data_IF_300461074105
#
_entry.id   IF_300461074105
#
_cell.length_a   1.000
_cell.length_b   1.000
_cell.length_c   1.000
_cell.angle_alpha   90.00
_cell.angle_beta   90.00
_cell.angle_gamma   90.00
#
_symmetry.space_group_name_H-M   'P 1'
#
loop_
_entity.id
_entity.type
_entity.pdbx_description
1 polymer ?
#
# COMPACT_ATOMS: atom_id res chain seq x y z
N UNK A 1 29.73 -7.20 -17.37
CA UNK A 1 28.42 -7.18 -16.49
C UNK A 1 27.93 -6.20 -15.84
N UNK A 2 26.77 -6.01 -15.67
CA UNK A 2 26.53 -4.27 -15.32
C UNK A 2 25.40 -4.34 -14.30
N UNK A 3 26.30 -3.84 -12.94
CA UNK A 3 25.38 -3.56 -11.91
C UNK A 3 24.47 -2.90 -11.96
N UNK A 4 23.07 -2.57 -11.65
CA UNK A 4 22.53 -1.22 -12.17
C UNK A 4 21.37 -1.24 -10.46
N UNK A 5 21.18 0.25 -9.83
CA UNK A 5 20.70 0.85 -8.56
C UNK A 5 19.98 1.48 -8.84
N UNK A 6 18.42 0.94 -8.57
CA UNK A 6 16.68 1.56 -8.86
C UNK A 6 16.80 2.39 -7.93
N UNK A 7 15.70 3.49 -7.81
CA UNK A 7 14.74 3.56 -6.61
C UNK A 7 14.30 2.15 -5.91
N UNK A 8 14.54 2.68 -4.17
CA UNK A 8 13.97 1.47 -3.65
C UNK A 8 12.58 2.13 -2.88
N UNK A 9 12.03 1.14 -2.46
CA UNK A 9 10.93 1.64 -1.60
C UNK A 9 11.16 1.34 -0.11
N UNK A 10 11.85 2.30 0.40
CA UNK A 10 12.95 2.30 1.80
C UNK A 10 12.95 1.43 2.26
N UNK A 11 14.20 0.92 2.31
CA UNK A 11 14.64 0.18 3.35
C UNK A 11 14.57 -0.99 3.53
N UNK A 12 13.36 -1.87 2.88
CA UNK A 12 13.42 -2.95 3.57
C UNK A 12 12.55 -4.36 2.81
N UNK A 13 12.53 -3.47 1.37
CA UNK A 13 12.67 -4.79 0.58
C UNK A 13 13.11 -4.86 -0.45
N UNK A 14 13.99 -5.48 -1.33
CA UNK A 14 15.13 -5.34 -2.48
C UNK A 14 14.87 -6.42 -2.86
N UNK A 15 14.60 -6.14 -4.24
CA UNK A 15 14.56 -7.29 -5.18
C UNK A 15 15.93 -7.07 -5.83
N UNK A 16 16.80 -8.53 -6.01
CA UNK A 16 17.41 -8.66 -6.97
C UNK A 16 16.93 -8.94 -8.08
N UNK A 17 16.86 -8.44 -9.37
CA UNK A 17 17.02 -8.77 -10.84
C UNK A 17 18.22 -9.38 -11.39
N UNK A 18 18.27 -10.81 -11.35
CA UNK A 18 19.50 -11.45 -12.29
C UNK A 18 19.22 -12.13 -13.61
N UNK A 19 20.06 -11.21 -14.85
CA UNK A 19 20.13 -11.86 -15.90
C UNK A 19 21.23 -12.47 -16.32
N UNK A 20 21.36 -13.81 -16.98
CA UNK A 20 22.21 -14.58 -17.50
C UNK A 20 22.04 -14.54 -18.88
N UNK A 21 23.50 -14.84 -19.79
CA UNK A 21 23.36 -15.04 -20.41
C UNK A 21 23.20 -16.01 -21.49
N UNK A 22 22.85 -17.14 -20.91
CA UNK A 22 22.59 -18.52 -21.15
C UNK A 22 21.65 -19.20 -19.54
N UNK A 23 20.69 -20.24 -20.14
CA UNK A 23 20.02 -20.69 -18.85
C UNK A 23 21.14 -21.62 -18.12
N UNK A 24 20.92 -21.26 -16.73
CA UNK A 24 21.93 -21.98 -15.77
C UNK A 24 21.35 -22.51 -15.02
N UNK A 25 21.43 -23.98 -15.33
CA UNK A 25 20.71 -24.88 -14.13
C UNK A 25 20.81 -24.85 -12.78
N UNK A 26 20.20 -25.16 -11.85
CA UNK A 26 20.50 -25.10 -10.73
C UNK A 26 20.85 -23.72 -9.98
N UNK A 27 21.02 -22.67 -10.85
CA UNK A 27 20.85 -20.87 -9.94
C UNK A 27 20.43 -21.11 -8.79
N UNK A 28 19.11 -21.65 -8.89
CA UNK A 28 18.52 -20.73 -7.67
C UNK A 28 19.20 -21.61 -6.34
N UNK A 29 19.55 -22.95 -6.46
CA UNK A 29 20.82 -23.47 -5.60
C UNK A 29 21.62 -22.63 -5.40
N UNK A 30 22.26 -22.59 -6.28
CA UNK A 30 23.46 -21.80 -6.03
C UNK A 30 23.60 -20.44 -5.60
N UNK A 31 22.21 -19.68 -5.82
CA UNK A 31 22.04 -18.32 -5.06
C UNK A 31 21.48 -18.53 -3.89
N UNK A 32 21.06 -19.61 -3.43
CA UNK A 32 20.27 -19.93 -2.08
C UNK A 32 21.96 -20.34 -1.29
N UNK A 33 22.88 -21.42 -1.35
CA UNK A 33 24.11 -21.65 -0.61
C UNK A 33 24.88 -19.97 -1.10
N UNK A 34 25.21 -19.04 -2.00
CA UNK A 34 25.78 -18.00 -1.76
C UNK A 34 25.06 -16.98 -0.80
N UNK A 35 23.58 -16.90 -0.56
CA UNK A 35 22.87 -15.95 0.56
C UNK A 35 23.18 -16.66 1.54
N UNK A 36 23.27 -17.27 2.18
CA UNK A 36 22.92 -18.62 3.12
C UNK A 36 24.46 -18.34 4.01
N UNK A 37 25.83 -18.58 3.10
CA UNK A 37 26.89 -18.22 3.03
C UNK A 37 27.54 -16.40 3.65
N UNK A 38 26.89 -15.57 2.51
CA UNK A 38 27.31 -14.06 2.90
C UNK A 38 26.64 -13.82 3.98
N UNK A 39 25.01 -14.05 4.44
CA UNK A 39 24.53 -13.88 5.58
C UNK A 39 25.06 -14.22 7.15
N UNK A 40 25.82 -15.63 6.72
CA UNK A 40 26.03 -16.33 8.04
C UNK A 40 27.47 -15.49 8.61
N UNK A 41 28.17 -15.02 7.20
CA UNK A 41 29.48 -13.95 7.73
C UNK A 41 29.46 -12.96 8.05
N UNK A 42 28.26 -12.61 7.25
CA UNK A 42 28.00 -10.90 8.06
C UNK A 42 27.64 -10.81 9.26
N UNK A 43 26.85 -12.17 9.91
CA UNK A 43 26.64 -12.10 11.15
C UNK A 43 27.12 -12.50 11.89
N UNK A 44 28.06 -13.48 12.05
CA UNK A 44 29.23 -13.81 12.57
C UNK A 44 29.97 -12.66 13.04
N UNK A 45 30.76 -12.00 11.62
CA UNK A 45 31.74 -10.75 11.68
C UNK A 45 31.12 -8.88 12.13
N UNK A 46 29.83 -9.35 12.35
CA UNK A 46 28.87 -7.89 12.69
C UNK A 46 29.48 -6.87 11.60
N UNK A 47 29.23 -7.20 10.04
CA UNK A 47 29.71 -6.14 8.88
C UNK A 47 28.93 -5.08 9.32
N UNK A 48 27.38 -5.04 9.82
CA UNK A 48 26.83 -4.00 9.84
C UNK A 48 25.51 -4.63 11.11
N UNK A 49 25.06 -3.44 11.63
CA UNK A 49 23.96 -3.77 12.38
C UNK A 49 22.36 -3.89 12.00
N UNK A 50 22.00 -4.01 11.16
CA UNK A 50 20.95 -4.07 10.20
C UNK A 50 20.15 -5.37 10.70
N UNK A 51 18.98 -5.61 10.88
CA UNK A 51 18.01 -6.68 11.54
C UNK A 51 18.31 -7.73 10.62
N UNK A 52 17.63 -9.21 11.66
CA UNK A 52 18.08 -10.38 10.99
C UNK A 52 16.85 -10.61 9.11
N UNK A 53 17.70 -11.36 7.86
CA UNK A 53 17.56 -11.05 6.87
C UNK A 53 16.32 -12.55 6.56
N UNK A 54 14.92 -12.47 6.04
CA UNK A 54 14.67 -13.36 5.56
C UNK A 54 15.07 -12.85 3.66
N UNK A 55 14.74 -14.10 2.95
CA UNK A 55 15.13 -13.72 1.49
C UNK A 55 13.96 -14.99 0.90
N UNK A 56 13.53 -14.82 -0.51
CA UNK A 56 12.43 -15.94 -0.96
C UNK A 56 14.00 -15.78 -2.63
N UNK A 57 13.62 -16.87 -3.48
CA UNK A 57 14.23 -17.16 -4.75
C UNK A 57 13.11 -17.79 -5.48
N UNK A 58 13.40 -16.91 -6.37
CA UNK A 58 12.19 -17.66 -7.82
C UNK A 58 13.11 -17.25 -8.91
N UNK A 59 12.94 -18.71 -9.87
CA UNK A 59 13.44 -18.90 -11.49
C UNK A 59 12.60 -18.86 -12.15
N UNK A 60 12.77 -17.69 -13.59
CA UNK A 60 11.96 -18.36 -14.52
C UNK A 60 12.08 -19.83 -15.25
N UNK A 61 10.89 -20.23 -15.78
CA UNK A 61 11.24 -21.23 -16.56
C UNK A 61 12.37 -21.72 -17.18
N UNK A 62 13.22 -20.56 -18.01
CA UNK A 62 14.16 -21.07 -18.81
C UNK A 62 15.54 -20.72 -17.60
N UNK A 63 15.86 -20.43 -16.51
CA UNK A 63 16.87 -20.23 -15.41
C UNK A 63 17.46 -19.25 -16.11
N UNK A 64 17.08 -18.24 -16.99
CA UNK A 64 17.84 -17.10 -17.67
C UNK A 64 17.25 -15.98 -16.65
N UNK A 65 16.11 -15.71 -15.96
CA UNK A 65 16.07 -15.24 -15.33
C UNK A 65 15.64 -15.50 -14.00
N UNK A 66 16.22 -14.59 -12.96
CA UNK A 66 16.69 -15.13 -11.49
C UNK A 66 15.63 -13.68 -10.69
N UNK A 67 14.80 -14.09 -9.70
CA UNK A 67 14.69 -12.97 -8.75
C UNK A 67 14.75 -13.26 -6.88
N UNK A 68 15.71 -12.35 -6.88
CA UNK A 68 15.82 -12.57 -5.26
C UNK A 68 15.08 -12.01 -4.51
N UNK A 69 13.78 -12.20 -3.61
CA UNK A 69 13.14 -11.04 -2.82
C UNK A 69 14.08 -11.27 -1.39
N UNK A 70 14.87 -10.37 -1.11
CA UNK A 70 15.34 -10.12 0.01
C UNK A 70 15.00 -8.95 1.20
N UNK A 71 14.63 -9.20 2.48
CA UNK A 71 13.61 -7.65 3.09
C UNK A 71 15.08 -7.53 3.94
N UNK A 72 14.63 -6.81 4.86
CA UNK A 72 15.60 -5.14 5.95
C UNK A 72 16.79 -4.94 5.07
N UNK A 73 17.22 -5.31 4.04
CA UNK A 73 18.08 -5.14 3.74
C UNK A 73 18.70 -3.15 3.55
N UNK A 74 20.35 -2.97 4.22
CA UNK A 74 20.09 -1.65 4.65
C UNK A 74 21.06 -1.72 3.11
N UNK A 75 21.32 0.22 2.91
CA UNK A 75 21.83 0.53 1.69
C UNK A 75 23.29 0.28 1.73
N UNK A 76 24.34 0.13 2.75
CA UNK A 76 25.44 -0.83 2.93
C UNK A 76 25.10 -2.17 2.56
N UNK A 77 24.75 -2.94 2.93
CA UNK A 77 24.59 -4.14 2.86
C UNK A 77 24.30 -4.26 1.33
N UNK A 78 23.18 -4.07 0.65
CA UNK A 78 22.70 -4.42 -1.00
C UNK A 78 23.88 -4.04 -2.21
N UNK A 79 24.72 -3.16 -2.47
CA UNK A 79 25.90 -3.00 -3.08
C UNK A 79 26.72 -4.33 -2.68
N UNK A 80 27.02 -4.49 -1.47
CA UNK A 80 28.15 -5.22 -1.09
C UNK A 80 28.01 -6.89 -1.75
N UNK A 81 26.37 -6.78 -1.71
CA UNK A 81 26.04 -8.52 -1.71
C UNK A 81 25.36 -8.47 -3.21
N UNK A 82 25.51 -7.42 -3.66
CA UNK A 82 25.10 -7.27 -5.52
C UNK A 82 26.28 -7.64 -6.41
N UNK A 83 27.14 -6.89 -5.90
CA UNK A 83 28.94 -7.01 -5.88
C UNK A 83 29.61 -8.57 -5.90
N UNK A 84 28.92 -9.70 -4.72
CA UNK A 84 29.31 -10.43 -4.76
C UNK A 84 28.88 -11.61 -5.47
N UNK A 85 27.24 -11.75 -5.71
CA UNK A 85 26.86 -12.14 -6.97
C UNK A 85 27.33 -12.30 -8.25
N UNK A 86 27.79 -11.24 -8.12
CA UNK A 86 28.31 -10.13 -9.73
C UNK A 86 29.69 -10.89 -9.63
N UNK A 87 30.67 -11.08 -8.84
CA UNK A 87 31.74 -11.34 -9.07
C UNK A 87 31.74 -13.13 -9.14
N UNK A 88 30.91 -13.97 -8.21
CA UNK A 88 30.81 -15.32 -8.00
C UNK A 88 30.25 -16.22 -9.41
N UNK A 89 29.40 -15.19 -10.20
CA UNK A 89 28.51 -16.00 -11.23
C UNK A 89 28.75 -15.32 -12.75
N UNK A 90 29.71 -15.78 -13.38
CA UNK A 90 30.36 -15.28 -14.29
C UNK A 90 29.82 -14.88 -15.53
N UNK A 91 28.41 -15.86 -15.19
CA UNK A 91 27.49 -15.90 -16.74
C UNK A 91 25.99 -14.87 -16.41
N UNK A 92 26.06 -14.50 -15.33
CA UNK A 92 25.43 -13.03 -15.44
C UNK A 92 25.49 -12.19 -15.98
N UNK A 93 24.86 -11.34 -16.57
CA UNK A 93 25.24 -10.12 -17.82
C UNK A 93 24.68 -9.06 -17.16
N UNK A 94 23.51 -9.14 -15.79
CA UNK A 94 23.16 -7.80 -15.23
C UNK A 94 23.06 -8.50 -13.51
N UNK A 95 23.14 -7.69 -13.05
CA UNK A 95 22.41 -7.35 -11.67
C UNK A 95 21.36 -6.12 -11.37
N UNK A 96 20.27 -6.23 -11.42
CA UNK A 96 19.82 -5.24 -10.87
C UNK A 96 19.15 -5.13 -9.11
N UNK A 97 19.11 -4.08 -8.62
CA UNK A 97 18.92 -3.93 -6.85
C UNK A 97 18.11 -2.96 -6.86
N UNK A 98 16.70 -3.42 -6.49
CA UNK A 98 15.93 -2.22 -6.59
C UNK A 98 14.97 -2.61 -7.41
N UNK A 99 13.56 -2.13 -6.87
CA UNK A 99 12.31 -2.27 -8.51
C UNK A 99 12.04 -0.94 -9.12
N UNK A 100 11.88 -1.00 -10.20
CA UNK A 100 11.31 0.54 -10.98
C UNK A 100 9.75 1.04 -10.41
N UNK A 101 10.13 1.97 -9.57
CA UNK A 101 8.62 2.67 -8.93
C UNK A 101 8.20 2.80 -10.15
N UNK A 102 6.76 1.99 -10.51
CA UNK A 102 6.00 1.85 -11.86
C UNK A 102 5.91 3.73 -12.26
N UNK A 103 5.88 3.73 -13.29
CA UNK A 103 4.89 4.91 -13.25
C UNK A 103 3.77 5.13 -13.07
N UNK A 104 3.70 6.58 -12.55
CA UNK A 104 2.52 7.04 -11.79
C UNK A 104 1.37 6.98 -12.94
N UNK A 105 0.17 5.92 -12.76
CA UNK A 105 -0.75 6.14 -13.50
C UNK A 105 -1.50 7.40 -12.90
N UNK A 106 -2.13 8.30 -14.33
CA UNK A 106 -2.21 9.33 -14.03
C UNK A 106 -3.29 9.31 -12.96
N UNK A 107 -4.04 10.10 -11.81
CA UNK A 107 -4.93 10.45 -11.35
C UNK A 107 -6.67 9.93 -11.85
N UNK A 108 -6.49 11.04 -13.07
CA UNK A 108 -8.00 10.75 -13.84
C UNK A 108 -8.09 9.16 -14.35
N UNK A 109 -7.51 8.19 -14.32
CA UNK A 109 -7.99 6.47 -14.53
C UNK A 109 -9.03 6.41 -13.33
N UNK A 110 -8.21 6.79 -12.22
CA UNK A 110 -9.09 6.12 -10.42
C UNK A 110 -9.85 6.85 -10.26
N UNK A 111 -10.39 8.00 -10.70
CA UNK A 111 -11.25 9.06 -10.14
C UNK A 111 -12.95 8.20 -10.66
N UNK A 112 -13.97 7.91 -9.72
CA UNK A 112 -15.16 8.03 -10.31
C UNK A 112 -15.91 9.55 -9.80
N UNK A 113 -16.54 9.42 -10.52
CA UNK A 113 -17.29 11.39 -10.70
C UNK A 113 -19.17 10.53 -10.14
N UNK A 114 -19.35 11.79 -9.24
CA UNK A 114 -20.63 11.74 -8.79
C UNK A 114 -21.25 12.62 -9.31
N UNK A 115 -22.79 13.16 -9.73
CA UNK A 115 -23.04 14.20 -9.84
C UNK A 115 -23.75 14.52 -8.60
N UNK A 116 -23.68 14.29 -7.30
CA UNK A 116 -24.24 14.62 -6.31
C UNK A 116 -24.84 13.24 -5.87
N UNK A 117 -25.30 13.63 -4.57
CA UNK A 117 -25.31 12.07 -3.96
C UNK A 117 -26.30 12.19 -2.38
N UNK A 118 -26.94 11.72 -2.14
CA UNK A 118 -27.43 12.21 -0.51
C UNK A 118 -26.45 11.04 0.44
N UNK A 119 -25.73 12.04 1.16
CA UNK A 119 -24.93 10.46 2.39
C UNK A 119 -26.29 11.35 3.58
N UNK A 120 -26.51 9.64 3.80
CA UNK A 120 -27.26 9.05 5.71
C UNK A 120 -26.28 8.61 6.24
N UNK A 121 -26.27 8.92 7.69
CA UNK A 121 -25.28 8.63 8.51
C UNK A 121 -25.86 7.52 9.29
N UNK A 122 -25.55 7.04 10.58
CA UNK A 122 -25.63 6.03 11.15
C UNK A 122 -26.52 6.67 11.97
N UNK A 123 -26.40 7.72 12.74
CA UNK A 123 -27.69 8.39 13.76
C UNK A 123 -29.02 8.95 13.03
N UNK A 124 -29.60 8.72 11.44
CA UNK A 124 -30.38 8.78 10.86
C UNK A 124 -30.32 10.06 10.40
N UNK A 125 -29.34 10.98 10.64
CA UNK A 125 -29.22 11.96 9.81
C UNK A 125 -28.84 11.97 7.98
N UNK A 126 -29.09 13.04 7.56
CA UNK A 126 -29.12 12.73 5.79
C UNK A 126 -28.55 14.21 5.47
N UNK A 127 -27.45 14.39 4.30
CA UNK A 127 -27.36 15.31 3.73
C UNK A 127 -26.72 15.33 2.28
N UNK A 128 -26.95 16.23 1.83
CA UNK A 128 -27.01 16.50 0.22
C UNK A 128 -25.46 16.99 -0.07
N UNK A 129 -24.63 15.82 -0.89
CA UNK A 129 -23.69 15.76 -1.32
C UNK A 129 -23.26 16.89 -2.68
N UNK A 130 -22.61 17.85 -3.11
CA UNK A 130 -22.72 18.08 -4.17
C UNK A 130 -21.76 17.47 -5.42
N UNK A 131 -21.54 17.99 -6.66
CA UNK A 131 -20.65 16.66 -7.45
C UNK A 131 -19.24 16.75 -7.03
N UNK A 132 -18.77 15.34 -7.18
CA UNK A 132 -17.26 15.47 -6.26
C UNK A 132 -16.55 13.88 -7.36
N UNK A 133 -15.41 14.06 -7.29
CA UNK A 133 -14.97 12.60 -7.69
C UNK A 133 -13.36 12.50 -7.03
N UNK A 134 -13.80 10.88 -6.83
CA UNK A 134 -13.50 10.50 -5.55
C UNK A 134 -12.72 9.11 -6.58
N UNK A 135 -11.62 8.57 -5.53
CA UNK A 135 -10.59 7.68 -5.81
C UNK A 135 -11.15 6.48 -5.50
N UNK A 136 -11.34 5.25 -6.31
CA UNK A 136 -12.55 4.10 -6.53
C UNK A 136 -11.73 3.17 -5.45
N UNK A 137 -10.12 3.08 -5.24
CA UNK A 137 -9.57 2.52 -4.14
C UNK A 137 -8.40 3.66 -3.41
N UNK A 138 -7.83 3.23 -2.31
CA UNK A 138 -6.81 4.16 -1.77
C UNK A 138 -5.72 4.38 -2.46
N UNK A 139 -4.95 5.18 -1.48
CA UNK A 139 -3.64 5.67 -1.98
C UNK A 139 -2.90 4.35 -1.73
N UNK A 140 -1.90 4.15 -2.66
CA UNK A 140 -1.14 2.45 -2.22
C UNK A 140 -0.02 2.99 -2.03
N UNK A 141 0.66 1.98 -1.18
CA UNK A 141 2.26 2.17 -0.68
C UNK A 141 3.16 2.76 -1.35
N UNK A 142 3.26 2.23 -2.83
CA UNK A 142 4.05 2.86 -4.14
C UNK A 142 3.37 4.37 -4.80
N UNK A 143 2.47 4.57 -4.29
CA UNK A 143 1.66 6.34 -4.52
C UNK A 143 2.05 7.10 -3.12
N UNK A 144 1.71 6.64 -2.08
CA UNK A 144 2.42 6.99 -0.87
C UNK A 144 4.04 7.53 -1.19
N UNK A 145 5.07 6.43 -1.40
CA UNK A 145 6.72 6.45 -1.31
C UNK A 145 6.83 7.43 -2.62
N UNK A 146 6.19 7.54 -3.63
CA UNK A 146 6.47 8.51 -4.30
C UNK A 146 6.88 10.44 -3.73
N UNK A 147 5.80 10.17 -3.10
CA UNK A 147 5.35 11.87 -2.22
C UNK A 147 6.72 11.88 -1.61
N UNK A 148 7.00 10.68 -0.62
CA UNK A 148 7.90 11.03 1.01
C UNK A 148 9.43 10.72 0.35
N UNK A 149 9.75 10.14 -0.87
CA UNK A 149 10.86 10.09 -1.97
C UNK A 149 11.12 11.18 -2.82
N UNK A 150 10.26 11.91 -3.29
CA UNK A 150 10.46 13.18 -3.97
C UNK A 150 10.66 14.46 -3.00
N UNK A 151 10.29 14.28 -1.94
CA UNK A 151 10.43 15.60 -1.08
C UNK A 151 11.13 15.10 0.26
N UNK A 152 11.88 14.43 0.71
CA UNK A 152 12.88 13.36 1.90
C UNK A 152 11.58 13.40 2.87
N UNK A 153 10.05 13.30 2.96
CA UNK A 153 9.24 13.42 3.96
C UNK A 153 9.20 12.44 4.83
N UNK A 154 9.17 12.18 6.39
CA UNK A 154 9.55 11.31 7.28
C UNK A 154 8.30 11.20 7.76
N UNK A 155 7.67 10.12 7.74
CA UNK A 155 5.96 10.17 8.53
C UNK A 155 6.06 10.35 9.74
N UNK A 156 4.74 10.75 10.57
CA UNK A 156 4.86 10.46 11.66
C UNK A 156 5.53 9.21 12.62
N UNK A 157 4.68 7.97 12.43
CA UNK A 157 5.07 6.16 12.56
C UNK A 157 6.44 6.56 12.76
N UNK A 158 7.40 6.85 11.56
CA UNK A 158 8.76 6.67 11.31
C UNK A 158 9.72 8.32 12.17
N UNK A 159 9.72 8.94 12.35
CA UNK A 159 9.76 9.90 13.80
C UNK A 159 9.58 9.52 14.90
N UNK A 160 8.77 8.70 15.27
CA UNK A 160 8.38 7.73 16.66
C UNK A 160 9.14 6.65 16.70
N UNK A 161 9.84 6.37 15.38
CA UNK A 161 10.58 4.72 15.42
C UNK A 161 9.61 3.77 15.66
N UNK A 162 8.25 3.77 15.02
CA UNK A 162 7.49 2.73 15.81
C UNK A 162 7.32 1.89 14.44
N UNK A 163 8.22 2.09 13.08
CA UNK A 163 8.30 1.12 12.16
C UNK A 163 7.61 1.97 10.83
N UNK A 164 7.44 1.53 9.59
CA UNK A 164 7.43 2.29 8.27
C UNK A 164 5.82 2.03 7.51
N UNK A 165 5.37 2.85 6.86
CA UNK A 165 4.49 1.97 5.99
C UNK A 165 4.71 1.05 5.31
N UNK A 166 6.05 1.19 4.62
CA UNK A 166 6.84 0.30 3.36
C UNK A 166 6.84 -0.99 3.92
N UNK A 167 7.32 -1.30 5.32
CA UNK A 167 7.10 -2.12 6.14
C UNK A 167 6.70 -2.44 7.24
N UNK A 168 5.46 -3.23 7.24
CA UNK A 168 5.13 -4.04 8.69
C UNK A 168 4.76 -5.23 8.73
N UNK A 169 4.14 -5.45 10.03
CA UNK A 169 3.60 -7.38 9.91
C UNK A 169 2.46 -7.35 8.66
N UNK A 170 2.53 -6.52 8.51
CA UNK A 170 0.50 -6.88 7.03
C UNK A 170 1.52 -7.33 6.34
N UNK A 171 2.51 -6.41 5.44
CA UNK A 171 3.14 -6.74 4.75
C UNK A 171 3.98 -7.79 4.18
N UNK A 172 4.76 -8.27 5.45
CA UNK A 172 5.56 -9.68 5.43
C UNK A 172 4.65 -10.87 4.30
N UNK A 173 3.00 -11.27 4.36
CA UNK A 173 3.15 -11.89 3.75
C UNK A 173 2.92 -12.39 1.74
N UNK A 174 3.18 -10.48 1.77
CA UNK A 174 3.15 -10.65 0.47
C UNK A 174 4.23 -10.28 -0.18
N UNK A 175 4.19 -11.02 -1.64
CA UNK A 175 5.74 -10.98 -2.46
C UNK A 175 6.42 -9.83 -3.05
N UNK A 176 7.01 -9.14 -2.70
CA UNK A 176 8.09 -7.67 -2.56
C UNK A 176 7.40 -7.14 -3.37
N UNK A 177 7.35 -7.53 -4.81
CA UNK A 177 6.45 -6.79 -6.20
C UNK A 177 5.08 -6.35 -5.83
N UNK A 178 4.07 -6.89 -5.41
CA UNK A 178 2.89 -6.77 -4.82
C UNK A 178 2.64 -5.96 -3.00
N UNK A 179 4.03 -5.50 -2.67
CA UNK A 179 3.72 -4.50 -1.77
C UNK A 179 3.33 -2.98 -1.89
N UNK A 180 3.74 -2.80 -3.17
CA UNK A 180 3.63 -1.26 -3.79
C UNK A 180 1.72 -1.35 -4.17
N UNK A 181 0.97 -1.97 -4.08
CA UNK A 181 0.00 -2.23 -4.61
C UNK A 181 -1.16 -1.90 -3.27
N UNK A 182 -0.70 -2.61 -2.31
CA UNK A 182 -1.66 -2.70 -1.24
C UNK A 182 -2.22 -1.11 -0.87
N UNK A 183 -3.33 -0.83 -0.32
CA UNK A 183 -3.01 0.79 0.40
C UNK A 183 -2.03 1.01 0.99
N UNK A 184 -1.63 2.04 1.38
CA UNK A 184 -0.75 2.99 2.42
C UNK A 184 -1.19 3.06 3.63
N UNK A 185 -0.77 2.30 4.58
CA UNK A 185 -1.05 2.09 5.99
C UNK A 185 -0.14 2.56 6.91
N UNK A 186 -0.60 2.67 8.25
CA UNK A 186 0.73 3.19 9.59
C UNK A 186 0.95 4.55 9.24
N UNK A 187 -0.01 5.30 8.38
CA UNK A 187 0.36 7.07 8.27
C UNK A 187 -0.54 7.85 9.23
N UNK A 188 0.18 8.59 9.69
CA UNK A 188 -0.98 9.53 10.83
C UNK A 188 -2.01 10.54 9.55
N UNK A 189 -2.99 11.29 9.98
CA UNK A 189 -3.69 12.43 9.33
C UNK A 189 -3.20 13.48 9.27
N UNK A 190 -1.86 14.16 9.39
CA UNK A 190 -0.57 14.84 9.08
C UNK A 190 -0.15 14.34 8.17
N UNK A 191 0.39 13.39 7.88
CA UNK A 191 1.53 12.92 6.73
C UNK A 191 0.31 12.91 5.71
N UNK A 192 -0.82 12.51 5.84
CA UNK A 192 -1.81 12.63 4.33
C UNK A 192 -2.16 13.81 4.26
N UNK A 193 -2.24 14.69 4.74
CA UNK A 193 -2.48 15.92 4.62
C UNK A 193 -1.19 16.86 3.91
N UNK A 194 -0.29 16.28 4.27
CA UNK A 194 1.26 16.69 3.65
C UNK A 194 1.16 15.96 2.27
N UNK A 195 0.96 14.92 2.02
CA UNK A 195 0.71 13.87 0.75
C UNK A 195 -0.46 14.87 0.04
N UNK A 196 -1.65 15.41 0.35
CA UNK A 196 -2.69 15.27 -0.35
C UNK A 196 -1.89 17.48 -0.56
N UNK A 197 -1.53 18.28 0.28
CA UNK A 197 -0.71 19.19 -0.41
C UNK A 197 -0.17 18.96 -1.75
N UNK A 198 0.81 17.91 -1.63
CA UNK A 198 1.71 17.63 -2.66
C UNK A 198 1.22 17.03 -3.86
N UNK A 199 0.28 16.09 -3.56
CA UNK A 199 -0.66 15.74 -5.16
C UNK A 199 -1.40 16.69 -5.98
N UNK A 200 -1.65 17.53 -4.78
CA UNK A 200 -2.97 18.73 -5.60
C UNK A 200 -4.61 18.00 -5.40
N UNK A 201 -4.70 17.11 -4.67
CA UNK A 201 -5.96 16.14 -3.84
C UNK A 201 -6.08 16.90 -2.41
N UNK A 202 -7.54 16.00 -2.13
CA UNK A 202 -8.23 16.31 -1.43
C UNK A 202 -8.63 15.23 -0.30
N UNK A 203 -8.49 15.06 1.05
CA UNK A 203 -9.37 14.25 1.74
C UNK A 203 -11.10 14.39 1.09
N UNK A 204 -11.38 13.04 1.25
CA UNK A 204 -12.82 13.26 1.01
C UNK A 204 -13.92 13.47 2.19
N UNK A 205 -14.51 14.55 2.46
CA UNK A 205 -15.42 14.81 3.54
C UNK A 205 -15.97 12.92 4.34
N UNK A 206 -16.99 13.07 5.62
CA UNK A 206 -17.09 12.40 5.93
C UNK A 206 -18.51 11.95 4.92
N UNK A 207 -18.95 12.93 4.32
CA UNK A 207 -20.77 12.67 3.74
C UNK A 207 -19.81 12.35 2.18
N UNK A 208 -19.21 12.70 1.59
CA UNK A 208 -18.80 12.18 0.41
C UNK A 208 -18.34 10.65 0.30
N UNK A 209 -17.47 10.55 1.44
CA UNK A 209 -16.86 8.69 1.48
C UNK A 209 -17.99 8.33 2.07
N UNK A 210 -18.62 8.61 2.53
CA UNK A 210 -20.62 7.56 3.09
C UNK A 210 -21.19 7.37 1.73
N UNK A 211 -21.37 8.47 1.13
CA UNK A 211 -22.52 9.15 -0.59
C UNK A 211 -21.30 7.30 -1.32
N UNK A 212 -19.99 7.71 -1.78
CA UNK A 212 -19.25 7.08 -2.21
C UNK A 212 -19.18 5.66 -1.58
N UNK A 213 -19.40 5.44 -0.31
CA UNK A 213 -19.29 3.46 -0.02
C UNK A 213 -20.46 2.91 -0.26
N UNK A 214 -21.67 3.94 -0.80
CA UNK A 214 -22.80 3.30 -1.12
C UNK A 214 -22.82 2.25 -2.32
N UNK A 215 -22.69 1.32 -2.34
CA UNK A 215 -22.55 0.36 -3.72
C UNK A 215 -24.64 0.10 -4.01
N UNK A 216 -25.34 0.28 -2.60
CA UNK A 216 -26.80 0.09 -2.87
C UNK A 216 -27.38 1.61 -2.19
N UNK A 217 -28.71 2.12 -2.68
CA UNK A 217 -29.15 2.90 -1.21
C UNK A 217 -30.59 2.03 -0.32
N UNK A 218 -30.11 0.72 -0.86
CA UNK A 218 -31.08 -0.35 0.28
C UNK A 218 -30.56 -0.29 1.30
N UNK A 219 -31.33 -0.05 2.70
CA UNK A 219 -31.10 -1.29 4.08
C UNK A 219 -31.31 -2.49 3.80
N UNK A 220 -30.64 -3.91 3.93
CA UNK A 220 -30.51 -4.67 3.76
C UNK A 220 -30.46 -5.00 5.13
N UNK A 221 -31.43 -6.23 5.62
CA UNK A 221 -31.23 -7.34 6.68
C UNK A 221 -29.68 -7.49 6.54
N UNK A 222 -29.82 -8.63 7.29
CA UNK A 222 -27.97 -9.25 7.58
C UNK A 222 -27.99 -10.19 6.81
N UNK A 223 -28.68 -11.00 6.01
CA UNK A 223 -28.86 -12.09 5.50
C UNK A 223 -28.83 -11.64 4.36
N UNK A 224 -29.69 -10.42 3.52
CA UNK A 224 -29.31 -9.92 2.11
C UNK A 224 -28.00 -9.02 2.08
N UNK A 225 -27.46 -8.31 3.29
CA UNK A 225 -26.44 -7.66 3.40
C UNK A 225 -24.88 -8.71 2.58
N UNK A 226 -25.17 -9.99 3.52
CA UNK A 226 -23.93 -11.15 2.91
C UNK A 226 -24.37 -11.89 2.00
N UNK A 227 -25.62 -12.14 1.29
CA UNK A 227 -26.00 -12.17 -0.45
C UNK A 227 -25.67 -11.49 -1.30
N UNK A 228 -25.92 -10.05 -0.90
CA UNK A 228 -25.80 -9.10 -1.39
C UNK A 228 -24.04 -9.16 -2.02
N UNK A 229 -23.45 -8.90 -1.05
CA UNK A 229 -21.89 -8.41 -0.99
C UNK A 229 -20.75 -9.82 -1.48
N UNK A 230 -21.19 -11.00 -1.26
CA UNK A 230 -21.23 -12.17 -1.37
C UNK A 230 -21.48 -13.42 -2.52
N UNK A 231 -22.55 -12.98 -2.82
CA UNK A 231 -23.33 -13.97 -3.78
C UNK A 231 -23.06 -15.36 -3.50
N UNK A 232 -24.08 -15.90 -4.26
CA UNK A 232 -24.57 -17.27 -3.77
C UNK A 232 -23.15 -18.60 -3.42
N UNK A 233 -22.15 -17.63 -3.94
CA UNK A 233 -20.48 -18.13 -3.66
C UNK A 233 -20.16 -18.22 -2.97
N UNK A 234 -19.85 -17.00 -2.38
CA UNK A 234 -19.47 -16.86 -0.68
C UNK A 234 -18.19 -15.70 -1.42
N UNK A 235 -18.03 -15.42 -2.43
CA UNK A 235 -17.04 -14.54 -3.06
C UNK A 235 -16.92 -13.31 -2.81
N UNK A 236 -16.46 -12.10 -2.67
CA UNK A 236 -16.86 -10.68 -2.89
C UNK A 236 -16.37 -10.11 -4.35
N UNK A 237 -17.48 -10.02 -4.91
CA UNK A 237 -16.82 -9.33 -6.21
C UNK A 237 -17.42 -7.53 -6.78
N UNK A 238 -16.33 -6.91 -6.24
CA UNK A 238 -16.08 -5.86 -6.77
C UNK A 238 -16.07 -5.05 -8.14
N UNK A 239 -16.90 -5.94 -9.44
CA UNK A 239 -16.87 -5.66 -10.40
C UNK A 239 -18.44 -5.25 -10.86
N UNK A 240 -19.30 -5.87 -9.49
CA UNK A 240 -20.87 -6.18 -9.39
C UNK A 240 -21.12 -4.82 -9.01
N UNK A 241 -19.86 -3.81 -7.98
CA UNK A 241 -20.17 -2.71 -6.99
C UNK A 241 -18.95 -2.16 -7.38
N UNK A 242 -19.08 -1.54 -8.24
CA UNK A 242 -17.68 -0.19 -8.91
C UNK A 242 -17.85 0.74 -7.59
N UNK A 243 -18.59 0.90 -7.01
CA UNK A 243 -18.46 2.01 -5.49
C UNK A 243 -18.03 1.14 -4.97
N UNK A 244 -17.82 0.07 -4.26
CA UNK A 244 -17.28 -0.64 -3.31
C UNK A 244 -15.79 0.28 -3.12
N UNK A 245 -15.59 0.42 -2.41
CA UNK A 245 -14.23 1.46 -2.08
C UNK A 245 -13.14 0.11 -1.64
N UNK A 246 -12.31 -0.41 -2.01
CA UNK A 246 -11.27 -1.23 -2.27
C UNK A 246 -10.39 -1.40 -1.16
N UNK A 247 -10.29 -2.27 -0.44
CA UNK A 247 -8.86 -2.65 0.78
C UNK A 247 -8.51 -1.25 1.58
N UNK A 248 -8.43 -1.54 3.17
CA UNK A 248 -8.38 -1.57 3.98
C UNK A 248 -9.67 -1.24 4.86
N UNK A 249 -9.46 -1.15 6.22
CA UNK A 249 -10.48 -1.50 7.39
C UNK A 249 -11.04 0.04 7.35
N UNK A 250 -10.15 1.37 7.79
CA UNK A 250 -10.24 2.43 8.11
C UNK A 250 -9.82 3.10 7.20
N UNK A 251 -10.46 4.53 7.03
CA UNK A 251 -9.90 5.65 6.30
C UNK A 251 -10.23 6.92 6.79
N UNK A 252 -9.17 7.86 6.90
CA UNK A 252 -8.94 9.44 7.13
C UNK A 252 -10.07 9.83 6.22
N UNK A 253 -10.82 10.72 6.88
CA UNK A 253 -11.73 12.00 6.37
C UNK A 253 -11.38 13.05 6.63
N UNK A 254 -11.78 14.61 5.58
CA UNK A 254 -11.47 15.54 5.89
C UNK A 254 -12.08 15.88 7.47
N UNK A 255 -11.50 16.43 8.53
CA UNK A 255 -12.18 16.77 9.53
C UNK A 255 -11.76 18.52 9.98
N UNK A 256 -12.59 19.56 9.02
CA UNK A 256 -12.04 20.70 9.52
C UNK A 256 -13.02 21.22 10.38
N UNK A 257 -13.82 20.73 11.01
CA UNK A 257 -14.63 20.88 12.45
C UNK A 257 -14.47 20.63 13.40
N UNK A 258 -13.48 19.57 13.48
CA UNK A 258 -12.65 19.26 14.67
C UNK A 258 -11.38 19.81 15.07
N UNK A 259 -11.32 20.47 15.83
CA UNK A 259 -9.63 21.14 15.98
C UNK A 259 -8.80 20.21 16.52
N UNK A 260 -7.92 19.96 15.74
CA UNK A 260 -6.52 19.47 16.48
C UNK A 260 -6.84 17.46 16.34
N UNK A 261 -8.12 17.30 16.07
CA UNK A 261 -8.08 15.76 16.19
C UNK A 261 -8.57 15.34 14.34
N UNK A 262 -8.80 14.45 13.87
CA UNK A 262 -9.12 13.49 13.06
C UNK A 262 -10.18 12.36 12.69
N UNK A 263 -10.64 12.33 11.81
CA UNK A 263 -11.94 11.88 11.85
C UNK A 263 -11.48 10.55 10.97
N UNK A 264 -11.76 9.05 11.45
CA UNK A 264 -11.62 7.67 10.60
C UNK A 264 -13.16 7.11 10.32
N UNK A 265 -13.34 6.95 9.31
CA UNK A 265 -14.16 6.12 9.22
C UNK A 265 -14.01 4.74 8.63
N UNK A 266 -14.97 3.80 9.30
CA UNK A 266 -14.27 2.21 8.34
C UNK A 266 -15.27 2.41 7.11
N UNK A 267 -14.04 1.37 6.56
CA UNK A 267 -14.78 1.37 4.82
C UNK A 267 -15.97 0.58 4.76
N UNK A 268 -15.89 0.39 2.84
CA UNK A 268 -17.50 0.59 2.36
C UNK A 268 -18.14 -0.80 2.40
N UNK A 269 -17.29 -1.84 3.35
CA UNK A 269 -17.92 -3.15 3.80
C UNK A 269 -19.33 -3.51 4.82
N UNK A 270 -19.23 -2.17 4.81
CA UNK A 270 -20.29 -1.72 6.14
C UNK A 270 -21.98 -0.71 5.34
N UNK A 271 -21.92 -1.54 4.47
CA UNK A 271 -23.59 -1.93 3.54
C UNK A 271 -24.52 -1.62 5.01
N UNK A 272 -25.42 -1.02 4.95
CA UNK A 272 -26.70 -0.51 5.77
C UNK A 272 -26.93 -1.79 6.51
N UNK A 273 -27.05 -2.55 7.24
CA UNK A 273 -27.69 -3.10 7.93
C UNK A 273 -29.62 -3.02 8.71
N UNK A 274 -30.21 -3.15 8.50
CA UNK A 274 -31.39 -2.95 9.03
C UNK A 274 -31.49 -2.72 10.47
N UNK A 275 -30.50 -3.38 10.86
CA UNK A 275 -30.61 -3.44 12.67
C UNK A 275 -28.99 -2.99 12.99
N UNK A 276 -28.50 -2.06 11.92
CA UNK A 276 -26.94 -1.79 12.36
C UNK A 276 -27.19 -1.06 13.76
N UNK A 277 -26.05 -1.05 14.40
CA UNK A 277 -26.07 -0.54 16.09
C UNK A 277 -24.83 -0.40 16.18
N UNK A 278 -24.09 -0.72 15.43
CA UNK A 278 -22.54 -0.45 15.73
C UNK A 278 -22.43 1.28 15.42
N UNK A 279 -21.74 1.67 17.00
CA UNK A 279 -21.15 2.66 16.63
C UNK A 279 -19.72 3.29 16.83
N UNK A 280 -18.79 1.82 16.05
CA UNK A 280 -17.98 1.49 15.81
C UNK A 280 -17.33 1.98 14.48
N UNK A 281 -17.95 2.45 13.28
CA UNK A 281 -17.87 2.81 11.86
C UNK A 281 -17.12 4.59 12.08
N UNK A 282 -16.87 4.66 13.10
CA UNK A 282 -16.57 6.42 12.78
C UNK A 282 -15.69 6.82 14.22
N UNK A 283 -14.57 7.02 14.53
CA UNK A 283 -13.62 7.22 15.07
C UNK A 283 -13.04 8.44 15.23
N UNK A 284 -12.80 9.24 16.54
CA UNK A 284 -11.93 10.68 16.39
C UNK A 284 -10.95 9.83 17.43
N UNK A 285 -9.98 10.46 16.77
CA UNK A 285 -8.32 10.48 16.91
C UNK A 285 -7.48 11.55 16.99
N UNK A 286 -6.38 11.90 17.81
CA UNK A 286 -5.47 12.63 17.47
C UNK A 286 -4.79 13.01 16.44
N UNK A 287 -4.50 13.34 15.61
CA UNK A 287 -4.21 13.90 14.45
C UNK A 287 -2.94 13.26 14.25
N UNK A 288 -2.59 13.08 15.37
CA UNK A 288 -0.97 12.26 14.92
C UNK A 288 -0.68 10.68 15.12
N UNK A 289 -2.23 10.47 15.23
CA UNK A 289 -2.37 9.06 16.02
C UNK A 289 -2.46 8.20 14.09
N UNK A 290 -1.75 7.05 14.34
CA UNK A 290 -1.72 6.18 12.97
C UNK A 290 -1.68 4.48 13.66
N UNK A 291 -2.15 3.69 12.61
CA UNK A 291 -2.07 2.07 12.94
C UNK A 291 -2.09 1.60 11.71
N UNK A 292 -1.68 -0.05 11.81
CA UNK A 292 -1.38 -1.12 10.75
C UNK A 292 -2.61 -1.32 9.76
N UNK A 293 -4.38 -0.25 10.35
CA UNK A 293 -5.00 -0.80 9.23
C UNK A 293 -5.64 0.80 9.03
N UNK A 294 -5.03 1.65 9.09
CA UNK A 294 -5.75 2.84 8.77
C UNK A 294 -5.63 3.58 7.42
N UNK A 295 -5.67 3.99 6.64
CA UNK A 295 -5.49 4.43 5.52
C UNK A 295 -6.23 5.62 4.74
N UNK A 296 -5.91 6.08 3.54
CA UNK A 296 -6.49 6.90 3.16
C UNK A 296 -6.92 7.01 1.73
N UNK A 297 -8.05 7.38 1.32
CA UNK A 297 -8.07 8.04 -0.83
C UNK A 297 -8.50 9.51 -0.66
N UNK A 298 -8.37 9.45 -1.73
CA UNK A 298 -8.35 11.26 -2.28
C UNK A 298 -9.55 11.20 -3.14
N UNK A 299 -10.46 12.47 -3.06
CA UNK A 299 -11.05 13.58 -3.97
C UNK A 299 -10.22 14.50 -4.97
N UNK A 300 -10.53 15.12 -5.94
CA UNK A 300 -9.96 15.72 -6.83
C UNK A 300 -10.23 17.19 -6.13
N UNK A 301 -9.85 17.89 -6.16
CA UNK A 301 -9.34 19.81 -5.95
C UNK A 301 -11.23 20.51 -6.53
N UNK A 302 -10.95 20.19 -7.63
CA UNK A 302 -11.99 20.56 -8.38
C UNK A 302 -13.50 19.82 -8.54
N UNK A 303 -14.64 19.84 -8.53
CA UNK A 303 -15.50 19.19 -8.60
C UNK A 303 -15.78 18.76 -10.28
N UNK A 304 -15.64 17.73 -10.82
CA UNK A 304 -16.00 17.63 -12.54
C UNK A 304 -17.06 18.47 -12.42
N UNK A 305 -16.84 19.13 -13.57
CA UNK A 305 -17.97 19.93 -14.54
C UNK A 305 -19.20 19.41 -15.52
#
# INVERSE_FOLDING_TARGET
MKFIKRANIDGEVDQFEIQASRPIRGIESTLTILFDEWMRVRNVQKLCDCFPKHYSIESSSDDRFVTIFAGWFCDRCLPVLGNLIAERLPHITSVTVGSDLGEFPLPEQRLMSFIGAIAHFENGNSMGVPPFAIYRAPVTTAEFDVFTQTTGYVTTSEKNNDGSFRLDATLEPLRPADRGNVPVHNVSYVDVEAYCQWAGVRLPTEAELLAAALVDQRILSRSEHETFMFGDEGRFDITRFPNALEHLHSEFVASDDTPGKAIVRSGSYYVRKRDWNTTQNRAIVHRTWYDLMTGFRVCATKSPT
#
